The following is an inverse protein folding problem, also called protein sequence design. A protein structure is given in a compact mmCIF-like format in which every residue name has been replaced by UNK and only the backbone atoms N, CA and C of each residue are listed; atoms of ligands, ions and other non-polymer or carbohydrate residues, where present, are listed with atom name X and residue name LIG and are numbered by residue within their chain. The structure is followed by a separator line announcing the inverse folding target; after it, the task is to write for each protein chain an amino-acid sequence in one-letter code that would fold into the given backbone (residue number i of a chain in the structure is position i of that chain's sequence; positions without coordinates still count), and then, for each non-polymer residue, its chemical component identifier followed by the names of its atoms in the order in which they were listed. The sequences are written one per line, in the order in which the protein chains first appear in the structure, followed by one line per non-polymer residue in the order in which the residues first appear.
data_IF_546796694350
#
_entry.id   IF_546796694350
#
_cell.length_a   1.000
_cell.length_b   1.000
_cell.length_c   1.000
_cell.angle_alpha   90.00
_cell.angle_beta   90.00
_cell.angle_gamma   90.00
#
_symmetry.space_group_name_H-M   'P 1'
#
loop_
_entity.id
_entity.type
_entity.pdbx_description
1 polymer ?
#
# COMPACT_ATOMS: atom_id res chain seq x y z
N UNK A 1 -27.33 18.09 -13.80
CA UNK A 1 -26.49 17.31 -12.95
C UNK A 1 -25.14 17.58 -13.89
N UNK A 2 -23.76 17.64 -13.11
CA UNK A 2 -22.84 18.24 -13.65
C UNK A 2 -22.37 16.11 -13.79
N UNK A 3 -21.31 16.30 -15.56
CA UNK A 3 -20.76 15.03 -15.17
C UNK A 3 -19.74 15.29 -14.82
N UNK A 4 -19.51 13.97 -13.91
CA UNK A 4 -17.61 14.06 -12.98
C UNK A 4 -16.73 14.02 -14.69
N UNK A 5 -15.53 14.22 -13.59
CA UNK A 5 -14.25 14.06 -14.44
C UNK A 5 -14.30 12.68 -14.71
N UNK A 6 -13.27 11.98 -16.05
CA UNK A 6 -13.07 10.88 -16.47
C UNK A 6 -12.57 10.63 -15.11
N UNK A 7 -11.48 10.57 -14.78
CA UNK A 7 -10.70 10.22 -13.19
C UNK A 7 -11.62 9.77 -12.58
N UNK A 8 -12.74 10.29 -12.17
CA UNK A 8 -13.74 10.17 -10.62
C UNK A 8 -14.14 8.87 -11.33
N UNK A 9 -14.38 8.78 -12.47
CA UNK A 9 -15.46 7.86 -12.53
C UNK A 9 -14.22 6.40 -12.96
N UNK A 10 -13.10 6.55 -13.61
CA UNK A 10 -12.01 5.33 -13.22
C UNK A 10 -12.19 4.82 -12.03
N UNK A 11 -12.13 6.26 -10.56
CA UNK A 11 -11.49 5.67 -9.51
C UNK A 11 -12.83 5.01 -8.69
N UNK A 12 -14.55 5.57 -9.26
CA UNK A 12 -15.57 4.54 -9.20
C UNK A 12 -16.23 3.38 -9.63
N UNK A 13 -15.43 2.84 -10.73
CA UNK A 13 -15.11 1.50 -11.11
C UNK A 13 -14.10 0.73 -10.92
N UNK A 14 -13.35 1.06 -9.16
CA UNK A 14 -12.58 -0.06 -8.36
C UNK A 14 -13.95 -0.65 -7.81
N UNK A 15 -14.35 -2.31 -7.57
CA UNK A 15 -15.16 -2.88 -6.99
C UNK A 15 -15.05 -2.64 -5.25
N UNK A 16 -14.47 -2.07 -4.71
CA UNK A 16 -13.87 -1.61 -3.14
C UNK A 16 -12.66 -0.72 -3.10
N UNK A 17 -12.73 0.90 -3.42
CA UNK A 17 -11.53 1.41 -3.85
C UNK A 17 -11.11 2.14 -2.00
N UNK A 18 -11.33 1.44 -1.16
CA UNK A 18 -11.14 1.82 0.64
C UNK A 18 -9.56 1.84 0.34
N UNK A 19 -8.50 1.36 -0.19
CA UNK A 19 -7.29 1.10 -0.24
C UNK A 19 -6.43 1.95 -0.63
N UNK A 20 -7.62 3.26 -1.82
CA UNK A 20 -6.22 3.98 -2.06
C UNK A 20 -6.60 5.38 -1.00
N UNK A 21 -7.57 5.78 -0.45
CA UNK A 21 -7.39 6.49 0.58
C UNK A 21 -6.69 5.87 1.89
N UNK A 22 -6.57 4.91 2.56
CA UNK A 22 -5.65 4.38 3.36
C UNK A 22 -4.29 4.53 2.81
N UNK A 23 -4.17 4.00 1.53
CA UNK A 23 -2.57 4.19 0.81
C UNK A 23 -2.45 5.64 1.09
N UNK A 24 -2.73 6.67 0.43
CA UNK A 24 -2.67 7.63 0.64
C UNK A 24 -2.19 8.47 1.83
N UNK A 25 -3.16 8.22 3.12
CA UNK A 25 -2.59 8.15 4.26
C UNK A 25 -1.36 7.62 5.00
N UNK A 26 -1.44 6.46 4.93
CA UNK A 26 0.06 5.57 5.05
C UNK A 26 1.40 6.28 4.10
N UNK A 27 1.19 6.62 3.04
CA UNK A 27 2.30 7.51 2.45
C UNK A 27 2.67 9.16 2.72
N UNK A 28 1.51 9.50 3.03
CA UNK A 28 1.69 11.26 3.38
C UNK A 28 2.32 11.33 4.99
N UNK A 29 3.55 11.58 4.68
CA UNK A 29 4.45 11.80 5.88
C UNK A 29 4.82 13.61 6.39
N UNK A 30 5.24 14.11 7.22
CA UNK A 30 5.88 15.60 7.51
C UNK A 30 6.87 15.82 6.04
N UNK A 31 7.66 15.23 5.73
CA UNK A 31 8.83 14.98 5.19
C UNK A 31 8.81 14.57 3.98
N UNK A 32 8.99 15.39 2.92
CA UNK A 32 8.93 14.61 1.50
C UNK A 32 9.86 13.58 1.16
N UNK A 33 11.11 13.24 1.64
CA UNK A 33 12.27 12.00 1.40
C UNK A 33 11.62 10.99 2.71
N UNK A 34 10.71 11.09 3.68
CA UNK A 34 9.86 10.29 4.07
C UNK A 34 8.61 9.44 3.25
N UNK A 35 8.11 10.49 2.77
CA UNK A 35 6.94 10.37 1.98
C UNK A 35 7.09 9.82 0.97
N UNK A 36 8.63 9.75 0.08
CA UNK A 36 9.14 8.98 -0.89
C UNK A 36 9.63 7.68 -0.42
N UNK A 37 10.13 7.45 1.12
CA UNK A 37 10.76 6.22 1.24
C UNK A 37 9.31 5.16 1.49
N UNK A 38 8.25 6.06 1.78
CA UNK A 38 6.73 5.26 2.74
C UNK A 38 6.18 4.70 1.07
N UNK A 39 6.21 5.76 0.43
CA UNK A 39 5.52 5.20 -1.19
C UNK A 39 6.41 3.98 -1.72
N UNK A 40 7.59 4.05 -1.57
CA UNK A 40 8.56 3.02 -1.81
C UNK A 40 8.23 1.29 -1.24
N UNK A 41 8.05 1.80 0.21
CA UNK A 41 7.93 0.69 0.63
C UNK A 41 6.39 -0.30 0.59
N UNK A 42 5.59 0.99 0.48
CA UNK A 42 4.16 0.74 0.50
C UNK A 42 4.09 0.10 -1.20
N UNK A 43 4.48 0.09 -2.25
CA UNK A 43 4.25 -0.08 -3.61
C UNK A 43 5.07 -1.40 -3.97
N UNK A 44 6.10 -1.72 -2.89
CA UNK A 44 6.79 -2.67 -3.20
C UNK A 44 6.47 -4.49 -2.04
N UNK A 45 6.24 -3.39 -1.14
CA UNK A 45 5.87 -4.32 -0.16
C UNK A 45 3.87 -4.78 -0.38
N UNK A 46 3.01 -3.37 -1.75
CA UNK A 46 2.09 -4.26 -2.10
C UNK A 46 2.34 -5.02 -3.06
N UNK A 47 3.00 -5.19 -4.11
CA UNK A 47 3.61 -5.96 -5.01
C UNK A 47 3.90 -7.44 -4.68
N UNK A 48 4.54 -7.56 -3.67
CA UNK A 48 5.46 -8.95 -3.02
C UNK A 48 4.10 -9.73 -2.20
N UNK A 49 3.04 -8.78 -1.42
CA UNK A 49 1.95 -9.43 -0.22
C UNK A 49 1.11 -9.99 -1.32
N UNK A 50 0.51 -9.23 -2.71
CA UNK A 50 0.09 -9.70 -4.06
C UNK A 50 0.06 -10.94 -4.44
N UNK A 51 1.81 -10.96 -4.94
CA UNK A 51 2.65 -11.83 -5.69
C UNK A 51 2.76 -13.06 -4.71
N UNK A 52 2.79 -13.09 -3.64
CA UNK A 52 2.50 -14.06 -2.70
C UNK A 52 1.30 -14.85 -2.28
N UNK A 53 0.49 -14.06 -2.20
CA UNK A 53 -1.08 -14.52 -1.70
C UNK A 53 -1.60 -14.89 -2.90
N UNK A 54 -1.05 -14.40 -4.74
CA UNK A 54 -1.55 -15.71 -6.12
C UNK A 54 -0.68 -16.68 -6.16
N UNK A 55 1.02 -16.97 -5.76
CA UNK A 55 1.37 -18.23 -5.56
C UNK A 55 0.97 -19.20 -4.56
N UNK A 56 0.90 -18.65 -3.21
CA UNK A 56 0.33 -19.93 -2.08
C UNK A 56 -1.21 -20.27 -3.01
N UNK A 57 -1.86 -19.27 -3.29
CA UNK A 57 -3.32 -19.42 -3.51
C UNK A 57 -2.99 -20.79 -5.05
N UNK A 58 -2.68 -20.13 -5.61
CA UNK A 58 -2.25 -21.20 -7.13
C UNK A 58 -1.67 -22.14 -6.94
N UNK A 59 -0.98 -22.95 -5.96
CA UNK A 59 -0.38 -24.04 -5.43
C UNK A 59 -0.95 -24.88 -4.54
N UNK A 60 -1.62 -24.45 -3.52
CA UNK A 60 -2.57 -25.15 -2.63
C UNK A 60 -3.55 -25.53 -2.94
N UNK A 61 -4.68 -24.03 -3.20
CA UNK A 61 -5.83 -24.32 -3.94
C UNK A 61 -6.58 -25.39 -4.63
N UNK A 62 -5.92 -25.78 -5.33
CA UNK A 62 -6.16 -27.05 -6.72
C UNK A 62 -6.01 -28.58 -5.81
N UNK A 63 -4.88 -28.52 -4.76
CA UNK A 63 -5.09 -29.71 -4.11
C UNK A 63 -5.88 -29.57 -2.78
N UNK A 64 -6.82 -29.18 -2.72
CA UNK A 64 -8.40 -29.12 -1.55
C UNK A 64 -7.60 -28.55 -0.11
N UNK A 65 -6.57 -27.57 -0.19
CA UNK A 65 -5.96 -27.09 1.41
C UNK A 65 -6.63 -25.98 1.73
N UNK A 66 -7.55 -26.19 3.18
CA UNK A 66 -8.35 -25.23 3.49
C UNK A 66 -7.77 -23.96 3.29
N UNK A 67 -8.46 -23.17 3.34
CA UNK A 67 -8.47 -21.38 3.60
C UNK A 67 -7.37 -21.11 4.43
N UNK A 68 -7.61 -21.47 5.57
CA UNK A 68 -6.22 -21.11 6.80
C UNK A 68 -4.87 -21.47 7.44
N UNK A 69 -4.90 -22.51 5.76
CA UNK A 69 -3.82 -23.15 5.37
C UNK A 69 -3.06 -22.45 4.33
N UNK A 70 -3.44 -21.94 3.49
CA UNK A 70 -3.38 -21.31 2.59
C UNK A 70 -2.66 -19.42 3.53
N UNK A 71 -4.17 -19.14 4.47
CA UNK A 71 -3.34 -17.47 4.73
C UNK A 71 -2.00 -18.17 5.41
N UNK A 72 -1.89 -19.14 6.27
CA UNK A 72 -0.82 -19.38 7.27
C UNK A 72 0.68 -19.51 6.24
N UNK A 73 0.35 -20.38 5.30
CA UNK A 73 1.58 -20.15 4.60
C UNK A 73 1.78 -18.68 4.13
N UNK A 74 0.76 -18.06 3.65
CA UNK A 74 1.04 -16.92 2.88
C UNK A 74 1.29 -15.58 3.68
N UNK A 75 1.27 -15.63 4.86
CA UNK A 75 1.37 -15.01 5.72
C UNK A 75 2.69 -15.41 6.58
N UNK A 76 3.06 -16.24 6.83
CA UNK A 76 4.00 -17.16 7.15
C UNK A 76 5.33 -16.90 6.26
N UNK A 77 5.32 -16.75 4.74
CA UNK A 77 6.41 -16.37 3.63
C UNK A 77 6.46 -14.87 3.95
N UNK A 78 5.01 -14.14 3.61
CA UNK A 78 5.58 -12.76 3.91
C UNK A 78 6.24 -12.33 5.51
N UNK A 79 6.39 -13.37 6.43
CA UNK A 79 6.59 -12.81 7.35
C UNK A 79 8.16 -13.11 7.27
N UNK A 80 8.67 -14.01 6.91
CA UNK A 80 10.22 -14.40 6.44
C UNK A 80 10.86 -12.95 5.79
N UNK A 81 9.73 -12.76 4.89
CA UNK A 81 10.61 -11.77 3.86
C UNK A 81 10.84 -10.16 4.66
N UNK A 82 9.78 -10.21 5.84
CA UNK A 82 9.45 -9.21 6.52
C UNK A 82 10.41 -8.56 7.52
N UNK A 83 11.12 -10.32 8.10
CA UNK A 83 12.38 -9.77 8.72
C UNK A 83 13.62 -9.91 8.19
N UNK A 84 13.94 -9.66 7.13
CA UNK A 84 14.86 -9.75 6.03
C UNK A 84 14.90 -8.27 6.19
N UNK A 85 13.79 -7.59 5.91
CA UNK A 85 13.73 -6.09 5.05
C UNK A 85 12.49 -5.41 5.77
N UNK A 86 12.63 -4.64 6.84
CA UNK A 86 11.56 -4.39 7.51
C UNK A 86 10.83 -3.34 6.91
N UNK A 87 11.41 -2.76 6.07
CA UNK A 87 10.65 -1.68 5.08
C UNK A 87 9.55 -2.37 3.81
N UNK A 88 9.49 -3.70 4.35
CA UNK A 88 8.81 -4.29 3.29
C UNK A 88 7.62 -5.00 4.09
N UNK A 89 7.32 -4.93 5.37
CA UNK A 89 6.18 -5.91 6.56
C UNK A 89 4.63 -5.27 5.99
N UNK A 90 4.76 -4.30 5.05
CA UNK A 90 3.47 -3.92 4.35
C UNK A 90 3.27 -5.56 3.29
N UNK A 91 3.66 -6.13 2.77
CA UNK A 91 3.57 -7.27 2.66
C UNK A 91 2.48 -8.16 3.09
N UNK A 92 3.00 -8.59 4.37
CA UNK A 92 2.11 -9.56 5.35
C UNK A 92 0.55 -8.86 5.19
N UNK A 93 0.63 -7.70 5.70
CA UNK A 93 -1.07 -7.96 5.77
C UNK A 93 -1.54 -7.74 4.24
N UNK A 94 -1.27 -7.17 2.83
CA UNK A 94 -1.81 -7.36 1.72
C UNK A 94 -1.32 -8.23 1.16
N UNK A 95 -0.92 -9.63 1.36
CA UNK A 95 -1.20 -10.94 1.53
C UNK A 95 -2.53 -11.31 2.23
N UNK A 96 -2.74 -11.09 3.31
CA UNK A 96 -3.78 -11.54 4.27
C UNK A 96 -5.23 -10.85 3.71
N UNK A 97 -5.39 -9.37 3.14
CA UNK A 97 -6.17 -8.92 3.02
C UNK A 97 -6.37 -9.30 1.28
N UNK A 98 -5.47 -10.04 0.49
CA UNK A 98 -5.25 -10.40 -0.62
C UNK A 98 -6.63 -11.45 -0.81
N UNK A 99 -5.90 -12.20 0.29
CA UNK A 99 -6.54 -13.98 0.62
C UNK A 99 -8.02 -13.80 0.65
N UNK A 100 -8.35 -13.19 1.79
CA UNK A 100 -9.68 -12.51 2.57
C UNK A 100 -10.64 -11.95 1.98
N UNK A 101 -9.94 -10.81 1.15
CA UNK A 101 -10.78 -9.68 0.45
C UNK A 101 -11.35 -9.87 -0.64
N UNK A 102 -10.88 -10.83 -1.70
CA UNK A 102 -11.44 -11.40 -3.13
C UNK A 102 -13.00 -11.76 -3.21
N UNK A 103 -13.70 -11.16 -3.78
CA UNK A 103 -14.92 -11.08 -4.12
C UNK A 103 -14.77 -13.15 -4.58
N UNK A 104 -15.83 -13.54 -4.15
CA UNK A 104 -16.20 -15.00 -4.89
C UNK A 104 -16.14 -14.79 -6.49
N UNK A 105 -16.96 -13.61 -6.84
CA UNK A 105 -17.11 -13.47 -8.44
C UNK A 105 -15.75 -13.15 -9.35
N UNK A 106 -14.47 -12.66 -8.74
CA UNK A 106 -13.74 -12.20 -8.76
C UNK A 106 -12.09 -13.49 -8.91
N UNK A 107 -10.84 -13.40 -9.70
CA UNK A 107 -10.21 -14.39 -9.48
C UNK A 107 -8.99 -13.79 -8.78
N UNK A 108 -8.18 -14.60 -7.85
CA UNK A 108 -7.02 -13.61 -7.09
C UNK A 108 -6.14 -13.25 -7.60
N UNK A 109 -5.64 -13.08 -9.16
CA UNK A 109 -5.61 -12.14 -9.93
C UNK A 109 -6.04 -10.69 -10.31
N UNK A 110 -7.43 -10.99 -10.52
CA UNK A 110 -8.10 -9.69 -10.49
C UNK A 110 -8.32 -8.62 -9.35
N UNK A 111 -8.17 -9.65 -8.43
CA UNK A 111 -8.16 -9.04 -6.86
C UNK A 111 -7.05 -8.46 -6.33
N UNK A 112 -5.81 -9.38 -6.76
CA UNK A 112 -4.62 -8.59 -6.51
C UNK A 112 -3.79 -7.47 -6.71
N UNK A 113 -4.27 -7.31 -8.91
CA UNK A 113 -4.71 -6.16 -9.64
C UNK A 113 -5.29 -4.99 -9.18
N UNK A 114 -6.76 -5.10 -8.69
CA UNK A 114 -7.37 -4.04 -8.14
C UNK A 114 -6.59 -3.22 -7.24
N UNK A 115 -6.16 -4.45 -6.07
CA UNK A 115 -5.54 -3.99 -4.92
C UNK A 115 -3.88 -3.25 -4.89
N UNK A 116 -3.48 -3.68 -6.04
CA UNK A 116 -2.12 -3.07 -6.04
C UNK A 116 -2.36 -1.62 -7.05
N UNK A 117 -3.53 -1.64 -7.85
CA UNK A 117 -3.77 0.09 -8.36
C UNK A 117 -4.54 0.34 -7.26
N UNK A 118 -5.13 0.28 -6.63
CA UNK A 118 -5.86 0.93 -5.40
C UNK A 118 -4.60 1.77 -4.84
N UNK A 119 -3.83 0.87 -4.24
CA UNK A 119 -2.56 1.25 -3.24
C UNK A 119 -1.82 2.22 -4.21
N UNK A 120 -1.07 2.11 -5.24
CA UNK A 120 -0.45 3.03 -6.18
C UNK A 120 -1.07 3.98 -6.53
N UNK A 121 -2.29 4.23 -6.76
CA UNK A 121 -2.99 5.79 -7.21
C UNK A 121 -3.13 6.23 -5.70
N UNK A 122 -3.57 5.55 -4.30
CA UNK A 122 -3.92 6.43 -3.05
C UNK A 122 -1.92 7.43 -3.06
N UNK A 123 -1.03 6.40 -3.28
CA UNK A 123 0.54 6.58 -2.71
C UNK A 123 0.71 7.89 -3.70
N UNK A 124 0.78 8.05 -5.17
CA UNK A 124 0.24 8.56 -6.26
C UNK A 124 0.26 10.19 -5.92
N UNK A 125 -1.52 10.05 -5.14
CA UNK A 125 -1.55 11.13 -4.89
C UNK A 125 -1.03 12.19 -3.61
N UNK A 126 -1.03 10.89 -2.15
CA UNK A 126 -0.21 11.77 -0.91
C UNK A 126 1.37 12.11 -1.70
N UNK A 127 2.19 11.27 -2.55
CA UNK A 127 3.09 11.96 -3.02
C UNK A 127 3.47 13.21 -3.81
N UNK A 128 2.01 13.34 -4.59
CA UNK A 128 1.81 14.85 -5.71
C UNK A 128 1.76 15.27 -4.52
N UNK A 129 0.83 15.50 -3.47
CA UNK A 129 0.48 16.61 -2.35
C UNK A 129 1.60 17.14 -1.96
N UNK A 130 2.51 16.36 -1.56
CA UNK A 130 3.83 16.45 -0.79
C UNK A 130 4.76 17.19 -1.59
N UNK A 131 5.11 16.88 -2.93
CA UNK A 131 5.91 17.69 -3.73
C UNK A 131 5.03 18.93 -4.01
N UNK A 132 4.18 19.44 -3.91
CA UNK A 132 3.47 20.38 -4.43
C UNK A 132 3.66 21.29 -2.94
N UNK A 133 3.30 20.81 -1.97
CA UNK A 133 3.58 21.07 -0.53
C UNK A 133 5.06 21.81 -0.41
N UNK A 134 5.85 21.07 -0.85
CA UNK A 134 7.37 21.23 -0.75
C UNK A 134 7.81 22.40 -1.54
N UNK A 135 7.08 22.12 -2.77
CA UNK A 135 7.36 23.53 -3.87
C UNK A 135 7.06 24.57 -3.29
N UNK A 136 5.87 24.60 -2.63
CA UNK A 136 4.73 26.16 -2.13
C UNK A 136 6.10 27.02 -1.57
N UNK A 137 6.51 25.80 -0.59
CA UNK A 137 7.06 26.19 1.13
C UNK A 137 8.49 26.59 0.56
N UNK A 138 9.42 26.28 -0.53
CA UNK A 138 10.50 26.54 -1.63
C UNK A 138 10.25 28.02 -2.07
N UNK A 139 9.21 28.24 -2.82
CA UNK A 139 8.97 29.70 -3.52
C UNK A 139 8.44 30.86 -2.28
N UNK A 140 7.88 30.33 -1.22
CA UNK A 140 7.40 31.63 -0.28
C UNK A 140 8.74 31.63 0.51
N UNK A 141 10.08 31.18 0.25
CA UNK A 141 11.25 31.21 1.26
C UNK A 141 10.73 30.71 2.83
N UNK A 142 10.13 29.56 3.11
CA UNK A 142 9.71 29.52 4.24
C UNK A 142 10.58 27.66 4.47
N UNK A 143 11.35 27.95 4.73
CA UNK A 143 12.23 26.56 5.72
C UNK A 143 11.43 25.14 5.53
N UNK A 144 11.11 24.26 5.15
CA UNK A 144 10.60 23.38 5.71
C UNK A 144 11.13 22.57 7.19
N UNK A 145 9.59 22.94 7.93
CA UNK A 145 9.98 23.02 9.25
C UNK A 145 11.31 21.73 9.99
N UNK A 146 11.90 22.11 10.53
CA UNK A 146 13.30 21.28 10.91
C UNK A 146 13.20 21.22 12.62
N UNK A 147 12.42 20.68 12.97
CA UNK A 147 12.26 19.92 14.36
C UNK A 147 11.76 18.16 14.32
N UNK A 148 11.68 17.58 15.14
CA UNK A 148 12.58 17.65 16.43
C UNK A 148 13.96 16.70 16.50
N UNK A 149 15.07 17.00 16.43
CA UNK A 149 15.93 16.15 17.50
C UNK A 149 16.38 17.10 18.44
N UNK A 150 16.22 16.62 19.43
CA UNK A 150 15.80 17.51 20.67
C UNK A 150 15.16 17.19 22.38
N UNK A 151 15.57 16.17 22.87
CA UNK A 151 15.04 15.64 23.82
C UNK A 151 15.88 13.94 24.65
N UNK A 152 17.12 14.26 24.87
CA UNK A 152 18.26 13.54 25.60
C UNK A 152 17.83 14.33 27.37
N UNK A 153 17.11 13.42 28.29
CA UNK A 153 17.21 13.78 29.46
C UNK A 153 19.27 13.24 29.88
N UNK A 154 19.74 14.01 30.51
CA UNK A 154 20.85 14.07 31.11
C UNK A 154 20.32 13.09 33.28
N UNK A 155 20.77 12.42 33.41
CA UNK A 155 20.72 11.78 34.52
C UNK A 155 21.18 10.22 34.29
#
# INVERSE_FOLDING_TARGET
MLPWPPLFRAALALPQPVWAPVSALVVAQDRLPDTLRSFRGRLIGTALGVAIAMAVHLLLHPLGAPPLLVLGVATGLASLLASVWPAWRVCLWTAAITLLGHPPEMSILASGLARFLEVTLGACIATAIAALEFRSLVALGRSPSREKGGGAPGG
#
